data_IF_961652255781
#
_entry.id   IF_961652255781
#
_cell.length_a   1.000
_cell.length_b   1.000
_cell.length_c   1.000
_cell.angle_alpha   90.00
_cell.angle_beta   90.00
_cell.angle_gamma   90.00
#
_symmetry.space_group_name_H-M   'P 1'
#
loop_
_entity.id
_entity.type
_entity.pdbx_description
1 polymer ?
#
# COMPACT_ATOMS: atom_id res chain seq x y z
N UNK A 1 -13.98 -22.08 46.15
CA UNK A 1 -12.82 -21.36 45.43
C UNK A 1 -13.24 -21.12 43.64
N UNK A 2 -13.50 -19.59 43.70
CA UNK A 2 -13.76 -19.33 41.90
C UNK A 2 -12.68 -19.38 41.03
N UNK A 3 -12.12 -20.09 40.53
CA UNK A 3 -11.25 -19.70 39.45
C UNK A 3 -11.70 -18.91 38.18
N UNK A 4 -11.27 -17.82 39.07
CA UNK A 4 -11.45 -16.77 37.36
C UNK A 4 -10.55 -16.94 36.75
N UNK A 5 -10.43 -17.25 35.58
CA UNK A 5 -9.39 -17.71 34.13
C UNK A 5 -9.36 -16.17 33.68
N UNK A 6 -8.96 -15.60 33.85
CA UNK A 6 -8.34 -13.87 32.92
C UNK A 6 -7.66 -14.65 31.68
N UNK A 7 -8.83 -14.61 30.81
CA UNK A 7 -8.33 -15.06 29.41
C UNK A 7 -7.30 -13.79 28.80
N UNK A 8 -6.25 -13.64 29.26
CA UNK A 8 -5.49 -12.32 28.44
C UNK A 8 -5.17 -12.59 26.74
N UNK A 9 -6.30 -11.97 26.10
CA UNK A 9 -5.99 -11.77 24.74
C UNK A 9 -4.70 -10.91 24.43
N UNK A 10 -3.87 -11.64 24.58
CA UNK A 10 -2.35 -10.55 23.44
C UNK A 10 -2.75 -10.29 22.17
N UNK A 11 -2.94 -8.66 22.17
CA UNK A 11 -3.22 -8.11 21.29
C UNK A 11 -2.27 -8.06 20.48
N UNK A 12 -1.83 -8.61 19.49
CA UNK A 12 -0.61 -8.63 18.59
C UNK A 12 -0.36 -7.48 17.65
N UNK A 13 0.21 -6.64 18.57
CA UNK A 13 0.59 -5.28 18.03
C UNK A 13 2.34 -5.05 17.15
N UNK A 14 2.20 -5.00 16.09
CA UNK A 14 3.55 -5.05 15.66
C UNK A 14 3.65 -3.80 14.52
N UNK A 15 5.31 -3.30 14.45
CA UNK A 15 5.24 -2.48 13.19
C UNK A 15 6.03 -2.74 12.45
N UNK A 16 6.11 -2.27 11.03
CA UNK A 16 7.67 -2.92 10.34
C UNK A 16 7.47 -1.67 9.09
N UNK A 17 8.76 -1.75 9.05
CA UNK A 17 8.72 -1.36 7.72
C UNK A 17 9.03 -1.58 6.07
N UNK A 18 8.23 -1.24 5.10
CA UNK A 18 8.06 -2.07 3.90
C UNK A 18 8.55 -1.00 2.88
N UNK A 19 9.48 -1.90 1.83
CA UNK A 19 9.40 -1.40 0.33
C UNK A 19 8.85 -1.78 -0.04
N UNK A 20 8.05 -1.70 -0.95
CA UNK A 20 7.58 -2.01 -2.66
C UNK A 20 7.91 -1.58 -3.97
N UNK A 21 7.53 -2.21 -5.11
CA UNK A 21 8.62 -2.25 -6.11
C UNK A 21 7.45 -2.60 -7.22
N UNK A 22 7.68 -2.14 -8.16
CA UNK A 22 6.81 -2.74 -9.50
C UNK A 22 7.55 -4.61 -10.27
N UNK A 23 6.95 -5.45 -9.74
CA UNK A 23 7.34 -6.09 -9.78
C UNK A 23 7.03 -7.22 -10.98
N UNK A 24 5.89 -7.12 -11.74
CA UNK A 24 5.52 -7.50 -12.65
C UNK A 24 4.77 -6.75 -13.51
N UNK A 25 4.76 -6.66 -15.08
CA UNK A 25 3.57 -6.05 -15.66
C UNK A 25 3.09 -7.21 -16.58
N UNK A 26 1.60 -7.19 -17.05
CA UNK A 26 0.89 -8.06 -18.14
C UNK A 26 1.47 -7.11 -19.00
N UNK A 27 1.36 -7.80 -20.39
CA UNK A 27 1.45 -7.22 -22.03
C UNK A 27 0.51 -6.15 -22.43
N UNK A 28 -0.66 -5.72 -21.28
CA UNK A 28 -1.63 -5.09 -21.69
C UNK A 28 -1.64 -3.96 -20.85
N UNK A 29 -0.50 -4.14 -19.51
CA UNK A 29 -0.70 -3.17 -18.21
C UNK A 29 0.23 -1.92 -18.98
N UNK A 30 -0.31 -0.93 -18.73
CA UNK A 30 0.65 0.46 -18.76
C UNK A 30 2.05 0.40 -18.41
N UNK A 31 3.16 0.79 -18.99
CA UNK A 31 4.25 1.28 -18.25
C UNK A 31 4.53 1.91 -17.29
N UNK A 32 3.63 1.59 -16.20
CA UNK A 32 3.85 1.87 -14.44
C UNK A 32 5.02 1.59 -13.96
N UNK A 33 5.99 2.15 -13.32
CA UNK A 33 7.24 2.27 -12.74
C UNK A 33 6.58 2.76 -11.57
N UNK A 34 6.47 2.16 -10.40
CA UNK A 34 6.33 2.35 -8.99
C UNK A 34 7.36 1.97 -7.48
N UNK A 35 7.80 3.23 -7.13
CA UNK A 35 8.74 2.44 -5.83
C UNK A 35 7.87 3.34 -4.45
N UNK A 36 7.68 2.33 -3.80
CA UNK A 36 6.70 2.97 -2.51
C UNK A 36 7.91 2.20 -1.15
N UNK A 37 7.94 3.25 0.04
CA UNK A 37 7.99 2.36 0.77
C UNK A 37 6.93 3.25 2.43
N UNK A 38 6.63 2.56 3.46
CA UNK A 38 6.04 2.74 4.36
C UNK A 38 6.32 2.17 5.45
N UNK A 39 6.06 2.36 7.03
CA UNK A 39 5.71 1.91 8.05
C UNK A 39 4.09 1.50 8.31
N UNK A 40 4.33 -0.22 8.66
CA UNK A 40 2.13 -0.18 8.67
C UNK A 40 2.74 -1.23 10.36
N UNK A 41 1.55 -0.50 11.02
CA UNK A 41 0.97 -1.04 12.22
C UNK A 41 -0.11 -2.12 12.36
N UNK A 42 -0.17 -3.24 13.09
CA UNK A 42 -1.31 -3.59 13.43
C UNK A 42 -1.83 -3.12 14.86
N UNK A 43 -3.06 -3.05 14.99
CA UNK A 43 -3.71 -2.65 16.64
C UNK A 43 -4.66 -3.85 16.64
N UNK A 44 -4.72 -5.10 16.29
CA UNK A 44 -5.73 -6.08 16.44
C UNK A 44 -6.61 -5.63 15.54
N UNK A 45 -7.97 -6.83 16.30
CA UNK A 45 -9.50 -6.84 15.29
C UNK A 45 -9.14 -6.00 13.62
N UNK A 46 -8.51 -6.67 12.93
CA UNK A 46 -8.23 -6.28 11.32
C UNK A 46 -7.86 -4.94 10.96
N UNK A 47 -7.33 -4.26 12.17
CA UNK A 47 -7.25 -2.71 12.29
C UNK A 47 -5.93 -2.53 11.86
N UNK A 48 -5.26 -2.61 10.97
CA UNK A 48 -3.89 -1.48 10.14
C UNK A 48 -3.53 -0.27 9.43
N UNK A 49 -2.58 0.19 10.33
CA UNK A 49 -2.18 2.04 9.90
C UNK A 49 -1.06 1.59 9.25
N UNK A 50 -0.88 2.59 8.51
CA UNK A 50 0.60 3.43 7.60
C UNK A 50 0.19 4.69 7.58
N UNK A 51 2.50 4.73 8.48
CA UNK A 51 2.78 6.09 8.39
C UNK A 51 3.58 6.33 7.73
N UNK A 52 4.60 7.20 7.94
CA UNK A 52 5.85 7.58 6.80
C UNK A 52 5.89 7.21 5.81
N UNK A 53 4.97 7.48 4.68
CA UNK A 53 4.81 6.78 3.56
C UNK A 53 6.13 7.79 2.64
N UNK A 54 6.49 7.15 1.75
CA UNK A 54 6.99 7.80 0.17
C UNK A 54 6.56 6.77 -0.75
N UNK A 55 6.22 7.58 -2.26
CA UNK A 55 5.58 7.10 -3.18
C UNK A 55 6.54 7.86 -4.06
N UNK A 56 7.28 7.25 -4.93
CA UNK A 56 7.57 7.71 -6.50
C UNK A 56 6.80 6.19 -7.79
N UNK A 57 6.41 7.54 -8.34
CA UNK A 57 6.04 6.54 -10.06
C UNK A 57 6.39 7.04 -10.98
N UNK A 58 6.13 6.39 -12.16
CA UNK A 58 6.45 7.12 -13.75
C UNK A 58 5.50 6.18 -14.34
N UNK A 59 4.52 7.15 -15.80
CA UNK A 59 4.51 6.20 -16.47
C UNK A 59 4.80 6.57 -18.04
N UNK A 60 5.23 5.45 -18.64
CA UNK A 60 6.24 5.12 -19.54
C UNK A 60 7.64 5.12 -19.52
N UNK A 61 7.80 4.89 -18.52
CA UNK A 61 9.52 5.29 -18.58
C UNK A 61 10.33 4.15 -19.25
N UNK A 62 9.84 3.06 -19.66
CA UNK A 62 10.11 2.67 -20.60
C UNK A 62 10.53 3.12 -21.85
N UNK A 63 10.14 4.35 -22.40
CA UNK A 63 10.13 4.74 -24.03
C UNK A 63 11.12 6.59 -23.77
N UNK A 64 11.62 6.05 -22.47
CA UNK A 64 12.50 7.10 -22.52
C UNK A 64 12.39 8.25 -21.60
N UNK A 65 11.72 9.35 -21.65
CA UNK A 65 10.41 10.29 -20.91
C UNK A 65 10.02 9.87 -20.14
N UNK A 66 8.89 9.10 -19.12
CA UNK A 66 7.96 9.75 -18.46
C UNK A 66 7.11 10.70 -18.75
N UNK A 67 5.99 11.01 -19.45
CA UNK A 67 4.89 11.27 -20.05
C UNK A 67 4.31 12.23 -18.61
N UNK A 68 4.34 11.01 -17.48
CA UNK A 68 4.14 12.08 -16.19
C UNK A 68 4.92 11.32 -14.99
N UNK A 69 5.14 11.70 -14.26
CA UNK A 69 6.03 11.19 -12.83
C UNK A 69 5.40 12.08 -11.42
N UNK A 70 5.41 11.17 -10.47
CA UNK A 70 5.07 11.94 -9.18
C UNK A 70 5.80 11.24 -8.30
N UNK A 71 6.51 12.27 -7.44
CA UNK A 71 6.77 12.17 -6.35
C UNK A 71 6.69 12.87 -5.05
N UNK A 72 6.12 12.07 -4.12
CA UNK A 72 5.34 12.67 -2.82
C UNK A 72 5.81 11.72 -1.19
N UNK A 73 5.56 12.14 -0.77
CA UNK A 73 5.84 11.69 1.00
C UNK A 73 4.72 12.30 2.00
N UNK A 74 4.59 11.21 2.84
CA UNK A 74 3.40 11.92 4.35
C UNK A 74 3.99 11.32 5.04
N UNK A 75 4.13 11.79 6.56
CA UNK A 75 3.75 11.28 7.63
C UNK A 75 2.26 11.12 8.21
N UNK A 76 1.34 11.82 7.50
CA UNK A 76 -0.13 11.30 7.76
C UNK A 76 -0.19 10.12 8.02
N UNK A 77 -1.00 9.37 9.13
CA UNK A 77 -1.27 8.38 9.00
C UNK A 77 -2.86 7.99 8.46
N UNK A 78 -3.09 6.70 7.94
CA UNK A 78 -4.01 6.22 6.82
C UNK A 78 -4.65 5.04 7.55
N UNK A 79 -5.76 4.65 7.91
CA UNK A 79 -6.11 3.43 8.41
C UNK A 79 -6.70 2.61 7.14
N UNK A 80 -7.03 1.59 7.32
CA UNK A 80 -7.42 0.77 6.42
C UNK A 80 -9.05 0.57 6.53
N UNK A 81 -9.58 0.46 5.36
CA UNK A 81 -10.98 0.67 5.56
C UNK A 81 -11.69 -0.41 5.81
N UNK A 82 -12.38 -0.97 6.90
CA UNK A 82 -12.63 -1.75 7.67
C UNK A 82 -14.41 -2.16 6.80
N UNK A 83 -14.41 -1.34 6.10
CA UNK A 83 -16.09 -1.94 5.27
C UNK A 83 -16.06 -2.27 3.87
N UNK A 84 -14.25 -2.55 3.66
CA UNK A 84 -13.88 -2.80 1.86
C UNK A 84 -14.38 -4.30 1.91
N UNK A 85 -15.11 -4.74 1.00
CA UNK A 85 -15.60 -5.90 0.46
C UNK A 85 -15.70 -6.46 -0.41
N UNK A 86 -14.30 -7.17 -1.47
CA UNK A 86 -13.91 -7.02 -2.75
C UNK A 86 -14.56 -7.88 -2.93
N UNK A 87 -14.72 -8.40 -4.34
CA UNK A 87 -15.69 -9.14 -5.45
C UNK A 87 -13.99 -10.20 -5.78
N UNK A 88 -13.19 -9.34 -6.39
CA UNK A 88 -11.39 -9.88 -6.60
C UNK A 88 -10.93 -10.00 -5.62
N UNK A 89 -10.46 -8.80 -5.32
CA UNK A 89 -9.42 -9.10 -4.37
C UNK A 89 -9.48 -9.71 -2.85
N UNK A 90 -10.29 -10.22 -2.53
CA UNK A 90 -10.99 -10.68 -1.14
C UNK A 90 -9.34 -11.43 -0.51
N UNK A 91 -9.79 -10.92 0.54
CA UNK A 91 -8.19 -11.26 2.10
C UNK A 91 -7.40 -10.17 1.82
N UNK A 92 -7.73 -9.04 1.13
CA UNK A 92 -7.06 -8.05 1.32
C UNK A 92 -7.81 -7.20 2.49
N UNK A 93 -6.61 -5.91 2.61
CA UNK A 93 -7.12 -4.65 3.30
C UNK A 93 -6.68 -3.30 2.24
N UNK A 94 -7.89 -2.26 2.24
CA UNK A 94 -7.51 -1.42 1.47
C UNK A 94 -6.98 -0.29 1.68
N UNK A 95 -6.40 0.89 1.38
CA UNK A 95 -5.53 1.81 1.93
C UNK A 95 -6.02 2.66 0.61
N UNK A 96 -6.84 4.00 1.00
CA UNK A 96 -6.65 5.49 0.30
C UNK A 96 -5.03 5.73 0.33
N UNK A 97 -4.29 5.49 -0.29
CA UNK A 97 -2.95 5.92 -0.26
C UNK A 97 -2.50 7.61 -0.71
N UNK A 98 -3.19 8.07 -1.07
CA UNK A 98 -3.19 9.43 -1.77
C UNK A 98 -3.07 10.54 -1.01
N UNK A 99 -3.95 10.17 0.49
CA UNK A 99 -4.98 11.12 1.20
C UNK A 99 -3.43 12.06 1.97
N UNK A 100 -3.54 12.94 1.92
CA UNK A 100 -2.15 13.89 2.53
C UNK A 100 -0.99 13.41 1.98
N UNK A 101 -0.61 13.35 0.73
CA UNK A 101 0.81 13.03 0.45
C UNK A 101 0.86 14.72 -0.04
N UNK A 102 1.81 14.88 0.26
CA UNK A 102 2.48 16.51 -0.14
C UNK A 102 3.66 16.08 -1.42
N UNK A 103 3.58 16.83 -2.12
CA UNK A 103 4.20 16.62 -3.39
C UNK A 103 5.47 17.17 -3.69
N UNK A 104 6.25 16.47 -4.20
CA UNK A 104 7.54 17.22 -3.73
C UNK A 104 8.13 18.49 -4.63
N UNK A 105 7.98 18.50 -6.03
CA UNK A 105 7.90 18.87 -7.18
C UNK A 105 7.39 20.13 -7.62
N UNK A 106 5.84 20.06 -7.33
CA UNK A 106 4.92 21.46 -7.78
C UNK A 106 4.41 21.37 -9.06
N UNK A 107 4.36 20.65 -9.80
CA UNK A 107 3.78 20.13 -11.17
C UNK A 107 2.59 19.00 -11.41
N UNK A 108 1.64 18.96 -11.19
CA UNK A 108 0.28 18.25 -11.46
C UNK A 108 0.36 17.15 -10.39
N UNK A 109 -0.53 17.61 -9.40
CA UNK A 109 -1.30 16.74 -8.12
C UNK A 109 -1.12 15.33 -8.80
N UNK A 110 -1.10 14.20 -7.60
CA UNK A 110 -1.18 12.82 -7.36
C UNK A 110 -2.36 12.63 -8.97
N UNK A 111 -2.14 11.61 -9.40
CA UNK A 111 -3.14 10.44 -10.02
C UNK A 111 -3.83 9.75 -9.50
N UNK A 112 -5.22 11.27 -9.58
CA UNK A 112 -6.25 10.58 -9.22
C UNK A 112 -6.56 10.00 -7.78
N UNK A 113 -7.12 8.93 -8.31
CA UNK A 113 -7.49 8.03 -6.55
C UNK A 113 -6.43 6.71 -7.04
N UNK A 114 -5.83 6.32 -5.92
CA UNK A 114 -5.09 5.20 -5.47
C UNK A 114 -5.34 4.17 -4.10
N UNK A 115 -6.07 2.94 -4.49
CA UNK A 115 -6.10 2.09 -3.50
C UNK A 115 -5.14 1.27 -3.32
N UNK A 116 -4.42 0.85 -2.29
CA UNK A 116 -3.31 0.30 -2.30
C UNK A 116 -4.06 -0.99 -1.23
N UNK A 117 -3.37 -2.23 -1.80
CA UNK A 117 -4.31 -3.44 -1.09
C UNK A 117 -3.16 -4.14 -0.52
N UNK A 118 -3.20 -4.87 0.76
CA UNK A 118 -1.98 -5.57 1.50
C UNK A 118 -2.85 -7.04 1.64
N UNK A 119 -2.39 -8.02 1.38
CA UNK A 119 -2.62 -9.35 1.29
C UNK A 119 -3.05 -9.82 3.07
N UNK A 120 -4.38 -9.99 3.95
CA UNK A 120 -4.36 -10.03 4.68
C UNK A 120 -3.39 -10.98 5.83
N UNK A 121 -2.89 -12.23 5.17
CA UNK A 121 -2.26 -13.39 5.13
C UNK A 121 -0.80 -13.42 5.45
N UNK A 122 -0.52 -12.61 4.62
CA UNK A 122 0.97 -12.25 4.75
C UNK A 122 1.41 -10.87 5.92
N UNK A 123 0.37 -10.03 5.74
CA UNK A 123 0.87 -8.79 6.98
C UNK A 123 0.68 -9.27 8.33
N UNK A 124 0.26 -10.36 8.43
CA UNK A 124 -0.64 -10.67 9.92
C UNK A 124 0.81 -11.71 10.48
N UNK A 125 1.67 -12.14 9.86
CA UNK A 125 2.63 -13.02 10.17
C UNK A 125 4.24 -12.08 9.82
N UNK A 126 4.67 -11.00 10.19
CA UNK A 126 5.31 -10.30 9.18
C UNK A 126 7.09 -10.42 10.16
N UNK A 127 7.91 -10.88 9.23
CA UNK A 127 9.15 -11.08 9.70
C UNK A 127 9.96 -9.93 9.07
N UNK A 128 11.28 -9.77 9.00
CA UNK A 128 12.72 -9.24 8.29
C UNK A 128 13.07 -9.94 7.44
N UNK A 129 12.64 -9.58 6.13
CA UNK A 129 13.34 -10.41 4.70
C UNK A 129 12.11 -10.69 4.23
N UNK A 130 10.71 -11.01 5.15
CA UNK A 130 9.81 -11.55 4.81
C UNK A 130 8.99 -11.26 3.10
N UNK A 131 8.85 -11.40 1.97
CA UNK A 131 8.35 -11.50 0.86
C UNK A 131 7.06 -11.27 0.89
N UNK A 132 6.37 -10.12 -0.03
CA UNK A 132 4.65 -10.56 -0.62
C UNK A 132 4.69 -10.02 -1.64
N UNK A 133 3.32 -9.89 -2.44
CA UNK A 133 2.66 -9.16 -3.37
C UNK A 133 1.85 -8.36 -2.86
N UNK A 134 1.52 -6.97 -3.01
CA UNK A 134 0.59 -6.14 -3.21
C UNK A 134 -0.09 -5.19 -4.28
N UNK A 135 -0.92 -4.88 -4.32
CA UNK A 135 -1.69 -4.45 -5.56
C UNK A 135 -1.93 -3.05 -5.40
N UNK A 136 -0.92 -1.91 -6.30
CA UNK A 136 -1.62 -0.82 -6.23
C UNK A 136 -3.00 -0.51 -7.45
N UNK A 137 -4.00 -0.44 -7.25
CA UNK A 137 -4.85 0.02 -8.14
C UNK A 137 -4.91 1.93 -8.18
N UNK A 138 -4.78 2.04 -9.57
CA UNK A 138 -5.22 3.51 -10.03
C UNK A 138 -6.17 4.06 -11.07
N UNK A 139 -6.83 5.30 -10.59
CA UNK A 139 -7.56 5.41 -11.53
C UNK A 139 -7.43 7.43 -11.71
N UNK A 140 -7.82 7.32 -13.03
CA UNK A 140 -8.01 9.03 -13.26
C UNK A 140 -9.49 9.09 -13.34
N UNK A 141 -10.35 9.89 -12.77
CA UNK A 141 -11.62 10.04 -12.98
C UNK A 141 -11.80 10.96 -14.25
N UNK A 142 -10.86 11.80 -14.83
CA UNK A 142 -10.76 12.95 -15.92
C UNK A 142 -11.18 12.04 -17.26
N UNK A 143 -10.23 11.17 -17.60
CA UNK A 143 -9.85 10.59 -18.71
C UNK A 143 -10.60 9.11 -18.77
N UNK A 144 -10.80 8.59 -17.71
CA UNK A 144 -11.71 7.47 -17.54
C UNK A 144 -10.83 6.14 -17.00
N UNK A 145 -9.83 6.60 -17.13
CA UNK A 145 -8.75 5.70 -17.04
C UNK A 145 -8.03 4.89 -15.81
N UNK A 146 -8.11 3.39 -15.79
CA UNK A 146 -7.72 2.61 -14.47
C UNK A 146 -7.11 1.68 -14.93
N UNK A 147 -6.02 1.59 -13.95
CA UNK A 147 -4.79 0.37 -14.20
C UNK A 147 -4.51 -0.40 -12.56
N UNK A 148 -4.04 -1.26 -12.52
CA UNK A 148 -3.78 -2.11 -11.49
C UNK A 148 -2.27 -2.57 -11.70
N UNK A 149 -1.28 -2.51 -10.87
CA UNK A 149 -0.11 -3.12 -10.63
C UNK A 149 0.07 -3.36 -9.94
N UNK A 150 1.23 -4.85 -9.62
CA UNK A 150 1.54 -5.73 -8.65
C UNK A 150 2.88 -5.17 -8.40
N UNK A 151 2.90 -5.12 -6.66
CA UNK A 151 3.98 -4.64 -6.35
C UNK A 151 4.80 -5.93 -5.79
N UNK A 152 6.15 -6.39 -5.84
CA UNK A 152 6.78 -6.79 -4.84
C UNK A 152 7.28 -5.91 -3.59
N UNK A 153 6.93 -6.33 -2.09
CA UNK A 153 6.68 -5.99 -1.29
C UNK A 153 7.96 -6.48 -0.30
N UNK A 154 8.79 -6.22 0.37
CA UNK A 154 9.60 -6.47 1.51
C UNK A 154 9.86 -5.85 2.70
N UNK A 155 9.93 -6.70 3.79
CA UNK A 155 9.99 -6.21 4.89
C UNK A 155 11.69 -5.83 5.24
N UNK A 156 12.08 -5.03 5.55
CA UNK A 156 13.13 -4.50 5.77
C UNK A 156 13.56 -4.12 7.09
N UNK A 157 12.65 -3.64 7.68
CA UNK A 157 13.03 -3.75 9.49
C UNK A 157 11.36 -3.89 10.02
N UNK A 158 11.59 -4.02 11.70
CA UNK A 158 10.66 -3.99 12.43
C UNK A 158 10.25 -3.26 13.93
#
# INVERSE_FOLDING_TARGET
MKFLFTLLFSVSIFAANIKCESFYQIEQDFGLDVEMSFTLKSFGDGEYHIKDRNISFAVDADEGSPWYEFNGSSEKVITNNKSYKPRKYKGHVQFDYTSGLDEVNGEEGFFGYTSFLLPISSISDLHVGSEFKAILIMSWVSDHWGASRTLGCQVTSL
#
